data_IF_538758501611
#
_entry.id   IF_538758501611
#
_cell.length_a   1.000
_cell.length_b   1.000
_cell.length_c   1.000
_cell.angle_alpha   90.00
_cell.angle_beta   90.00
_cell.angle_gamma   90.00
#
_symmetry.space_group_name_H-M   'P 1'
#
loop_
_entity.id
_entity.type
_entity.pdbx_description
1 polymer ?
#
# COMPACT_ATOMS: atom_id res chain seq x y z
N UNK A 1 14.63 -10.10 -4.38
CA UNK A 1 13.75 -10.08 -3.18
C UNK A 1 12.92 -10.77 -3.13
N UNK A 2 12.04 -10.94 -4.27
CA UNK A 2 10.32 -11.25 -3.87
C UNK A 2 10.04 -13.02 -3.23
N UNK A 3 10.01 -12.53 -1.93
CA UNK A 3 9.43 -14.19 -0.99
C UNK A 3 10.70 -14.99 -1.20
N UNK A 4 11.83 -14.84 -0.72
CA UNK A 4 12.87 -15.42 -0.30
C UNK A 4 12.82 -15.77 1.41
N UNK A 5 12.95 -16.89 1.57
CA UNK A 5 13.47 -17.05 2.83
C UNK A 5 14.04 -16.85 3.81
N UNK A 6 14.72 -16.95 5.35
CA UNK A 6 15.35 -16.74 5.86
C UNK A 6 16.69 -17.55 5.36
N UNK A 7 17.67 -17.97 5.26
CA UNK A 7 18.44 -16.39 6.17
C UNK A 7 18.08 -15.36 4.98
N UNK A 8 17.89 -15.36 4.07
CA UNK A 8 18.34 -14.38 2.52
C UNK A 8 17.32 -13.02 2.89
N UNK A 9 15.74 -13.39 3.37
CA UNK A 9 15.52 -12.69 4.13
C UNK A 9 15.88 -12.09 5.38
N UNK A 10 16.58 -11.08 5.57
CA UNK A 10 17.01 -10.71 7.32
C UNK A 10 16.04 -10.07 7.81
N UNK A 11 15.12 -9.29 7.68
CA UNK A 11 14.07 -8.38 8.06
C UNK A 11 12.72 -9.12 8.58
N UNK A 12 12.42 -10.37 8.28
CA UNK A 12 10.80 -11.27 8.30
C UNK A 12 10.46 -10.63 10.06
N UNK A 13 11.30 -10.60 10.78
CA UNK A 13 10.49 -10.86 11.91
C UNK A 13 10.59 -8.99 12.18
N UNK A 14 11.42 -8.24 11.65
CA UNK A 14 11.09 -6.59 12.09
C UNK A 14 9.56 -6.26 11.27
N UNK A 15 9.37 -6.84 10.44
CA UNK A 15 8.15 -7.02 9.41
C UNK A 15 6.97 -7.29 10.36
N UNK A 16 7.34 -8.16 10.83
CA UNK A 16 6.21 -9.15 11.65
C UNK A 16 5.96 -8.24 12.94
N UNK A 17 6.86 -7.05 13.56
CA UNK A 17 7.00 -6.46 14.72
C UNK A 17 6.03 -5.23 13.98
N UNK A 18 6.29 -4.86 13.06
CA UNK A 18 5.39 -3.59 12.38
C UNK A 18 4.06 -3.53 12.03
N UNK A 19 3.75 -4.84 11.86
CA UNK A 19 2.53 -5.17 12.12
C UNK A 19 1.94 -5.72 13.05
N UNK A 20 2.38 -5.94 14.10
CA UNK A 20 1.97 -6.28 15.30
C UNK A 20 1.64 -4.36 16.21
N UNK A 21 2.61 -4.09 15.95
CA UNK A 21 2.75 -2.44 16.40
C UNK A 21 0.97 -1.80 15.62
N UNK A 22 1.55 -1.57 14.45
CA UNK A 22 0.63 -0.87 13.92
C UNK A 22 -1.24 -1.95 14.30
N UNK A 23 -1.27 -2.93 14.76
CA UNK A 23 -2.70 -3.69 14.91
C UNK A 23 -3.00 -2.82 16.57
N UNK A 24 -1.41 -2.63 17.65
CA UNK A 24 -1.95 -1.91 18.56
C UNK A 24 -2.66 0.05 18.26
N UNK A 25 -1.93 0.32 17.35
CA UNK A 25 -2.44 1.41 17.00
C UNK A 25 -3.93 1.89 16.89
N UNK A 26 -4.51 0.76 16.34
CA UNK A 26 -6.09 -0.06 15.45
C UNK A 26 -5.78 -0.01 14.27
N UNK A 27 -4.73 -0.33 13.32
CA UNK A 27 -4.59 -0.58 11.79
C UNK A 27 -4.87 -1.59 11.67
N UNK A 28 -6.14 -1.99 10.80
CA UNK A 28 -6.37 -3.62 10.36
C UNK A 28 -5.40 -4.16 9.57
N UNK A 29 -4.35 -4.77 10.20
CA UNK A 29 -3.66 -5.52 9.47
C UNK A 29 -4.09 -6.70 8.72
N UNK A 30 -3.03 -7.02 7.05
CA UNK A 30 -3.32 -8.00 6.61
C UNK A 30 -1.95 -9.24 6.66
N UNK A 31 -0.99 -8.36 5.76
CA UNK A 31 0.30 -9.64 5.23
C UNK A 31 1.61 -8.51 5.61
N UNK A 32 2.31 -9.30 5.24
CA UNK A 32 3.50 -8.68 5.03
C UNK A 32 4.46 -9.29 4.27
N UNK A 33 5.78 -9.23 3.23
CA UNK A 33 6.79 -9.68 2.59
C UNK A 33 7.30 -8.65 1.97
N UNK A 34 9.29 -9.58 1.65
CA UNK A 34 9.97 -9.07 0.94
C UNK A 34 9.42 -8.79 -0.33
N UNK A 35 9.71 -7.62 -0.80
CA UNK A 35 9.59 -6.99 -2.45
C UNK A 35 10.77 -7.47 -3.40
N UNK A 36 10.73 -7.00 -4.48
CA UNK A 36 11.62 -7.27 -5.51
C UNK A 36 12.57 -6.57 -5.45
N UNK A 37 13.05 -5.64 -4.39
CA UNK A 37 14.48 -4.77 -4.61
C UNK A 37 14.90 -5.52 -3.31
N UNK A 38 16.20 -5.08 -3.13
CA UNK A 38 17.52 -5.57 -2.34
C UNK A 38 16.65 -5.01 -0.70
N UNK A 39 16.22 -4.40 -0.48
CA UNK A 39 16.05 -4.13 1.04
C UNK A 39 14.61 -3.26 0.58
N UNK A 40 13.80 -3.97 0.07
CA UNK A 40 12.34 -3.57 0.37
C UNK A 40 10.99 -4.29 0.82
N UNK A 41 10.25 -3.57 1.25
CA UNK A 41 9.32 -4.66 1.83
C UNK A 41 7.84 -3.89 1.83
N UNK A 42 6.75 -4.84 1.65
CA UNK A 42 5.55 -4.14 1.38
C UNK A 42 4.64 -4.94 3.09
N UNK A 43 3.88 -4.10 3.34
CA UNK A 43 2.64 -3.95 4.70
C UNK A 43 1.63 -3.87 4.05
N UNK A 44 0.60 -4.97 4.03
CA UNK A 44 -0.59 -4.54 3.84
C UNK A 44 -1.80 -4.37 4.97
N UNK A 45 -2.45 -3.11 4.52
CA UNK A 45 -3.75 -2.99 5.17
C UNK A 45 -4.90 -3.26 4.88
N UNK A 46 -6.13 -3.66 5.60
CA UNK A 46 -7.95 -4.03 5.16
C UNK A 46 -8.01 -2.69 4.55
N UNK A 47 -8.58 -2.36 3.40
CA UNK A 47 -9.04 -1.57 3.01
C UNK A 47 -10.23 -0.69 3.70
N UNK A 48 -10.86 -0.04 3.73
CA UNK A 48 -11.61 0.93 4.77
C UNK A 48 -12.23 2.66 4.20
N UNK A 49 -13.18 3.29 4.88
CA UNK A 49 -13.41 4.69 3.75
C UNK A 49 -11.92 5.52 3.96
N UNK A 50 -12.56 6.47 2.42
CA UNK A 50 -11.20 7.15 2.36
C UNK A 50 -10.25 7.75 3.02
N UNK A 51 -11.53 8.88 3.87
CA UNK A 51 -10.55 9.88 5.35
C UNK A 51 -9.62 8.48 5.94
N UNK A 52 -10.63 7.34 6.22
CA UNK A 52 -9.55 6.55 7.63
C UNK A 52 -8.83 5.46 6.84
N UNK A 53 -8.41 5.43 5.85
CA UNK A 53 -7.43 5.05 4.85
C UNK A 53 -6.14 5.83 5.26
N UNK A 54 -6.26 7.06 4.61
CA UNK A 54 -5.45 8.36 4.44
C UNK A 54 -5.10 8.58 6.18
N UNK A 55 -5.48 8.59 7.25
CA UNK A 55 -5.36 8.79 8.39
C UNK A 55 -4.69 7.79 8.87
N UNK A 56 -4.86 6.41 8.28
CA UNK A 56 -3.70 4.76 8.25
C UNK A 56 -2.60 4.74 7.77
N UNK A 57 -2.86 5.61 6.88
CA UNK A 57 -1.40 5.65 6.16
C UNK A 57 -0.13 6.35 6.79
N UNK A 58 -0.87 7.53 7.53
CA UNK A 58 0.21 8.42 8.36
C UNK A 58 0.42 7.07 9.28
N UNK A 59 0.01 6.59 10.38
CA UNK A 59 0.07 5.84 11.36
C UNK A 59 0.88 4.58 10.45
N UNK A 60 0.93 4.05 9.65
CA UNK A 60 1.64 3.47 8.57
C UNK A 60 2.81 3.68 8.80
N UNK A 61 3.28 4.61 8.54
CA UNK A 61 4.77 5.49 7.78
C UNK A 61 5.54 5.44 9.26
N UNK A 62 4.53 6.29 9.98
CA UNK A 62 5.18 6.58 11.41
C UNK A 62 5.49 5.52 12.52
N UNK A 63 4.67 4.50 12.28
CA UNK A 63 4.68 3.09 12.97
C UNK A 63 6.48 2.41 12.39
N UNK A 64 6.22 2.02 11.00
CA UNK A 64 7.36 1.96 10.51
C UNK A 64 8.69 2.82 10.59
N UNK A 65 8.83 4.11 10.47
CA UNK A 65 10.03 4.45 10.94
C UNK A 65 10.20 4.20 12.52
N UNK A 66 9.24 4.23 13.44
CA UNK A 66 9.18 3.91 14.98
C UNK A 66 10.48 2.28 15.23
N UNK A 67 9.64 1.30 14.41
CA UNK A 67 10.06 0.23 14.45
C UNK A 67 11.68 -0.30 14.28
N UNK A 68 11.54 0.51 12.72
CA UNK A 68 13.05 0.36 12.43
C UNK A 68 14.03 0.89 12.94
N UNK A 69 13.80 2.05 13.34
CA UNK A 69 14.65 2.85 14.68
C UNK A 69 15.22 2.02 15.72
N UNK A 70 14.05 1.45 16.66
CA UNK A 70 13.93 0.47 17.54
C UNK A 70 15.11 -0.54 17.32
N UNK A 71 14.99 -1.38 16.00
CA UNK A 71 15.89 -1.95 15.32
C UNK A 71 17.43 -2.04 14.81
N UNK A 72 17.50 -0.14 14.94
CA UNK A 72 19.30 -0.09 14.41
C UNK A 72 18.63 0.07 13.00
N UNK A 73 18.07 0.51 12.35
CA UNK A 73 17.38 0.77 10.95
C UNK A 73 16.90 2.20 10.88
N UNK A 74 17.09 2.68 9.59
CA UNK A 74 16.24 3.43 8.91
C UNK A 74 15.49 2.90 7.34
N UNK A 75 14.36 3.70 7.40
CA UNK A 75 13.33 3.27 6.48
C UNK A 75 12.68 4.28 5.86
N UNK A 76 12.67 4.49 4.73
CA UNK A 76 11.96 5.60 3.60
C UNK A 76 11.28 4.96 2.88
N UNK A 77 10.24 6.24 2.37
CA UNK A 77 9.22 5.67 1.62
C UNK A 77 9.10 7.05 0.11
N UNK A 78 10.58 6.88 -0.01
CA UNK A 78 10.95 7.75 -0.99
C UNK A 78 10.48 6.54 -2.74
N UNK A 79 10.28 7.40 -3.40
CA UNK A 79 9.61 6.52 -4.83
C UNK A 79 11.03 5.81 -5.10
N UNK A 80 12.07 5.97 -5.36
CA UNK A 80 13.01 5.47 -5.90
C UNK A 80 14.68 5.68 -5.25
N UNK A 81 15.46 5.19 -4.14
CA UNK A 81 16.04 5.40 -3.20
C UNK A 81 16.94 4.82 -3.86
N UNK A 82 17.47 3.85 -4.81
CA UNK A 82 18.55 3.17 -5.57
C UNK A 82 17.74 3.37 -7.11
N UNK A 83 19.46 3.16 -7.72
CA UNK A 83 19.57 3.44 -8.89
C UNK A 83 19.24 2.03 -9.65
N UNK A 84 19.00 1.61 -10.50
CA UNK A 84 19.18 -0.17 -11.57
C UNK A 84 18.42 -1.02 -10.40
N UNK A 85 17.92 -0.67 -9.45
CA UNK A 85 16.91 -1.46 -8.61
C UNK A 85 14.98 -1.13 -8.73
N UNK A 86 14.18 -1.84 -7.93
CA UNK A 86 13.09 -1.63 -8.35
C UNK A 86 12.37 -0.31 -7.34
N UNK A 87 11.51 0.86 -7.70
CA UNK A 87 11.08 1.60 -6.79
C UNK A 87 9.76 1.09 -6.01
N UNK A 88 9.47 2.59 -5.02
CA UNK A 88 8.12 2.26 -4.41
C UNK A 88 7.08 2.91 -4.24
N UNK A 89 6.14 2.14 -5.35
CA UNK A 89 4.76 2.77 -5.51
C UNK A 89 3.52 2.60 -4.16
N UNK A 90 3.03 3.64 -4.16
CA UNK A 90 1.73 3.49 -3.11
C UNK A 90 0.26 3.13 -4.55
N UNK A 91 0.09 1.74 -3.95
CA UNK A 91 -0.72 1.02 -4.62
C UNK A 91 -2.30 1.04 -3.78
N UNK A 92 -3.12 2.06 -4.55
CA UNK A 92 -4.47 2.50 -4.20
C UNK A 92 -5.43 1.85 -4.82
N UNK A 93 -6.28 0.94 -4.13
CA UNK A 93 -7.32 -0.17 -4.25
C UNK A 93 -8.48 0.54 -4.36
N UNK A 94 -9.34 0.84 -4.75
CA UNK A 94 -10.53 1.76 -4.93
C UNK A 94 -12.11 0.96 -5.36
N UNK A 95 -12.56 1.21 -4.50
CA UNK A 95 -14.27 0.45 -4.31
C UNK A 95 -15.27 1.91 -3.85
N UNK A 96 -16.50 1.41 -4.35
CA UNK A 96 -17.37 2.50 -4.37
C UNK A 96 -18.29 1.66 -3.54
N UNK A 97 -19.15 1.51 -2.53
CA UNK A 97 -19.92 1.33 -1.88
C UNK A 97 -21.19 2.23 -1.98
N UNK A 98 -22.48 1.64 -2.71
CA UNK A 98 -24.16 2.00 -2.64
C UNK A 98 -24.87 1.54 -1.85
N UNK A 99 -25.56 2.44 -1.09
CA UNK A 99 -26.59 1.24 0.03
C UNK A 99 -25.89 -0.26 0.69
N UNK A 100 -24.73 0.15 0.25
CA UNK A 100 -23.89 -1.13 1.34
C UNK A 100 -23.43 -2.26 0.60
N UNK A 101 -23.87 -1.99 -0.87
CA UNK A 101 -23.20 -3.08 -2.44
C UNK A 101 -22.87 -2.48 -2.85
N UNK A 102 -21.69 -3.12 -3.26
CA UNK A 102 -20.46 -2.72 -3.96
C UNK A 102 -20.66 -1.86 -5.98
N UNK A 103 -20.72 -0.76 -5.64
CA UNK A 103 -21.35 -0.61 -7.25
C UNK A 103 -19.88 -0.80 -8.45
N UNK A 104 -19.23 -1.38 -8.32
CA UNK A 104 -18.18 -1.82 -8.72
C UNK A 104 -18.00 -2.98 -9.73
N UNK A 105 -18.45 -3.66 -8.72
CA UNK A 105 -19.00 -5.58 -9.44
C UNK A 105 -20.00 -5.40 -10.58
N UNK A 106 -19.63 -6.05 -11.55
CA UNK A 106 -21.00 -5.77 -12.67
C UNK A 106 -20.84 -7.22 -13.41
N UNK A 107 -21.15 -6.94 -14.44
CA UNK A 107 -21.05 -7.93 -15.80
C UNK A 107 -19.94 -7.72 -17.04
N UNK A 108 -19.97 -6.80 -16.94
CA UNK A 108 -19.36 -5.97 -18.58
C UNK A 108 -17.58 -6.38 -18.25
N UNK A 109 -16.68 -5.74 -18.55
CA UNK A 109 -15.11 -6.12 -18.65
C UNK A 109 -15.14 -6.71 -17.59
N UNK A 110 -13.87 -7.88 -17.38
CA UNK A 110 -13.51 -8.29 -16.32
C UNK A 110 -14.51 -8.44 -15.31
N UNK A 111 -15.79 -8.63 -14.97
CA UNK A 111 -16.83 -8.48 -13.96
C UNK A 111 -16.80 -7.12 -13.26
N UNK A 112 -16.44 -6.03 -13.83
CA UNK A 112 -16.53 -4.71 -13.99
C UNK A 112 -17.92 -4.00 -14.29
N UNK A 113 -18.94 -3.01 -13.58
CA UNK A 113 -20.09 -2.81 -13.64
C UNK A 113 -19.99 -0.99 -14.81
N UNK A 114 -20.75 -1.26 -15.33
CA UNK A 114 -20.85 0.56 -16.35
C UNK A 114 -20.67 1.08 -15.73
N UNK A 115 -20.67 1.67 -14.36
CA UNK A 115 -20.21 3.14 -13.12
C UNK A 115 -18.77 2.45 -13.07
N UNK A 116 -18.16 1.36 -12.68
CA UNK A 116 -16.88 1.43 -12.76
C UNK A 116 -16.01 1.83 -14.02
N UNK A 117 -16.63 0.92 -15.09
CA UNK A 117 -15.56 1.48 -16.77
C UNK A 117 -15.47 3.31 -16.85
N UNK A 118 -16.84 4.17 -16.64
CA UNK A 118 -16.61 5.84 -17.05
C UNK A 118 -15.24 5.94 -15.76
N UNK A 119 -15.84 5.60 -14.41
CA UNK A 119 -15.15 6.25 -13.13
C UNK A 119 -13.35 5.74 -13.69
N UNK A 120 -12.68 4.18 -14.36
CA UNK A 120 -11.20 3.97 -14.73
C UNK A 120 -11.14 5.04 -15.50
N UNK A 121 -12.13 5.32 -16.79
CA UNK A 121 -11.77 6.02 -17.55
C UNK A 121 -11.59 8.02 -17.16
N UNK A 122 -12.45 8.55 -16.26
CA UNK A 122 -12.14 9.79 -15.75
C UNK A 122 -11.11 9.84 -15.13
N UNK A 123 -10.36 8.95 -14.26
CA UNK A 123 -8.58 8.82 -13.93
C UNK A 123 -8.12 8.93 -15.08
N UNK A 124 -7.72 8.38 -15.64
CA UNK A 124 -6.96 7.94 -17.38
C UNK A 124 -7.15 9.97 -17.49
N UNK A 125 -8.44 9.77 -18.09
CA UNK A 125 -8.59 11.31 -19.49
C UNK A 125 -7.73 12.50 -18.07
N UNK A 126 -7.78 12.51 -16.61
CA UNK A 126 -7.22 13.06 -15.79
C UNK A 126 -5.68 12.81 -15.23
N UNK A 127 -5.36 12.00 -15.85
CA UNK A 127 -4.38 11.34 -14.78
C UNK A 127 -2.82 12.31 -15.13
N UNK A 128 -2.68 13.53 -16.13
CA UNK A 128 -1.52 14.27 -16.23
C UNK A 128 -1.84 15.09 -14.78
N UNK A 129 -3.20 15.64 -14.63
CA UNK A 129 -3.21 16.93 -13.49
C UNK A 129 -3.36 15.85 -11.75
N UNK A 130 -3.80 14.41 -11.99
CA UNK A 130 -3.52 13.70 -10.73
C UNK A 130 -2.06 13.81 -10.57
N UNK A 131 -1.61 13.06 -11.49
CA UNK A 131 0.09 13.36 -11.39
C UNK A 131 0.58 14.61 -9.88
N UNK A 132 0.41 15.45 -10.56
CA UNK A 132 0.87 16.61 -9.56
C UNK A 132 0.08 16.42 -8.04
N UNK A 133 -0.55 15.77 -7.72
CA UNK A 133 -0.82 15.39 -6.07
C UNK A 133 -0.46 13.25 -6.07
N UNK A 134 -0.96 13.40 -6.77
CA UNK A 134 0.02 11.75 -6.38
C UNK A 134 1.15 11.46 -6.56
N UNK A 135 1.91 12.43 -7.18
CA UNK A 135 3.81 12.14 -7.06
C UNK A 135 4.00 13.50 -7.13
N UNK A 136 4.02 13.97 -5.86
CA UNK A 136 4.44 15.14 -5.33
C UNK A 136 6.17 15.68 -5.56
#
# INVERSE_FOLDING_TARGET
GYFPVPPQDSVQDMRSEMLGAMAKMGVKVEKHHHEVASAQHELGMKFDTLTLMADQMQVYKYCIHQVAHIYGKTATFMPKPVYGDNGSGMHVHQSILKDGKPSFAGNKYADLSETCLPSIGGIIKHAKAINAFTNP
#
